data_IF_412832298165
#
_entry.id   IF_412832298165
#
_cell.length_a   1.000
_cell.length_b   1.000
_cell.length_c   1.000
_cell.angle_alpha   90.00
_cell.angle_beta   90.00
_cell.angle_gamma   90.00
#
_symmetry.space_group_name_H-M   'P 1'
#
loop_
_entity.id
_entity.type
_entity.pdbx_description
1 polymer ?
#
# COMPACT_ATOMS: atom_id res chain seq x y z
N UNK A 1 -52.09 -49.65 35.21
CA UNK A 1 -51.40 -47.81 34.93
C UNK A 1 -51.74 -46.97 34.46
N UNK A 2 -52.51 -47.68 33.07
CA UNK A 2 -52.38 -46.43 31.98
C UNK A 2 -53.66 -45.54 32.48
N UNK A 3 -55.09 -45.92 33.16
CA UNK A 3 -55.83 -44.81 33.34
C UNK A 3 -55.97 -43.91 34.48
N UNK A 4 -54.83 -43.85 35.84
CA UNK A 4 -54.34 -42.36 36.16
C UNK A 4 -53.50 -41.80 35.36
N UNK A 5 -53.22 -42.13 34.46
CA UNK A 5 -52.28 -40.94 33.53
C UNK A 5 -52.93 -40.22 32.45
N UNK A 6 -53.87 -41.14 32.03
CA UNK A 6 -55.05 -40.37 31.49
C UNK A 6 -56.03 -39.46 31.90
N UNK A 7 -56.36 -39.91 33.03
CA UNK A 7 -57.26 -38.67 34.07
C UNK A 7 -56.65 -37.32 34.05
N UNK A 8 -54.91 -37.49 34.47
CA UNK A 8 -53.86 -36.57 34.83
C UNK A 8 -54.69 -35.56 33.63
N UNK A 9 -54.29 -36.15 32.53
CA UNK A 9 -54.48 -35.14 30.84
C UNK A 9 -55.53 -34.93 30.60
N UNK A 10 -56.66 -35.25 31.22
CA UNK A 10 -58.11 -34.45 30.77
C UNK A 10 -58.16 -33.82 31.81
N UNK A 11 -57.52 -33.45 33.24
CA UNK A 11 -58.06 -32.66 34.15
C UNK A 11 -57.66 -30.80 33.95
N UNK A 12 -58.51 -30.28 34.08
CA UNK A 12 -58.49 -28.97 33.56
C UNK A 12 -57.84 -27.75 34.65
N UNK A 13 -57.31 -28.43 35.78
CA UNK A 13 -56.88 -28.03 36.81
C UNK A 13 -54.98 -27.86 36.40
N UNK A 14 -54.33 -29.17 35.64
CA UNK A 14 -53.48 -29.30 35.12
C UNK A 14 -52.96 -28.66 34.19
N UNK A 15 -54.45 -28.72 32.93
CA UNK A 15 -54.39 -27.86 31.63
C UNK A 15 -53.63 -26.03 31.99
N UNK A 16 -54.18 -26.00 33.11
CA UNK A 16 -54.52 -24.43 33.69
C UNK A 16 -53.28 -24.41 33.74
N UNK A 17 -52.57 -24.99 34.76
CA UNK A 17 -51.35 -25.12 35.41
C UNK A 17 -49.84 -25.40 34.76
N UNK A 18 -50.23 -25.86 33.21
CA UNK A 18 -49.42 -26.24 32.74
C UNK A 18 -49.33 -25.09 31.34
N UNK A 19 -50.21 -24.36 31.17
CA UNK A 19 -50.91 -23.25 30.55
C UNK A 19 -50.07 -22.01 30.71
N UNK A 20 -50.37 -21.77 31.99
CA UNK A 20 -49.85 -20.65 33.27
C UNK A 20 -48.23 -20.97 32.94
N UNK A 21 -47.76 -22.13 32.99
CA UNK A 21 -45.81 -21.89 32.70
C UNK A 21 -45.80 -21.54 30.98
N UNK A 22 -46.01 -22.42 30.23
CA UNK A 22 -45.52 -22.24 28.68
C UNK A 22 -46.52 -20.76 28.43
N UNK A 23 -47.20 -19.96 29.33
CA UNK A 23 -47.55 -18.45 29.08
C UNK A 23 -46.60 -17.73 28.62
N UNK A 24 -45.39 -17.85 29.79
CA UNK A 24 -44.48 -17.18 30.55
C UNK A 24 -43.01 -17.38 29.67
N UNK A 25 -43.13 -18.46 29.41
CA UNK A 25 -41.70 -19.01 28.13
C UNK A 25 -41.77 -18.79 26.67
N UNK A 26 -41.58 -17.07 26.83
CA UNK A 26 -41.09 -16.31 25.47
C UNK A 26 -39.91 -16.87 24.88
N UNK A 27 -39.62 -17.78 23.67
CA UNK A 27 -38.19 -17.98 23.30
C UNK A 27 -38.38 -17.64 22.19
N UNK A 28 -37.98 -16.42 21.84
CA UNK A 28 -37.46 -15.73 20.35
C UNK A 28 -35.86 -16.10 19.87
N UNK A 29 -36.05 -16.94 19.08
CA UNK A 29 -34.78 -16.65 18.16
C UNK A 29 -34.60 -15.58 17.87
N UNK A 30 -32.65 -15.64 17.92
CA UNK A 30 -32.03 -14.29 17.31
C UNK A 30 -32.61 -13.84 15.30
N UNK A 31 -33.05 -15.44 14.93
CA UNK A 31 -33.76 -15.06 13.25
C UNK A 31 -35.57 -14.25 13.53
N UNK A 32 -35.54 -13.50 14.76
CA UNK A 32 -37.10 -13.06 14.45
C UNK A 32 -36.80 -12.08 13.89
N UNK A 33 -38.35 -11.51 12.94
CA UNK A 33 -37.83 -10.32 12.50
C UNK A 33 -37.74 -8.96 12.90
N UNK A 34 -38.19 -8.85 14.55
CA UNK A 34 -38.04 -7.71 15.41
C UNK A 34 -36.62 -7.31 15.53
N UNK A 35 -36.42 -8.82 16.15
CA UNK A 35 -34.82 -8.40 16.16
C UNK A 35 -33.21 -7.85 14.91
N UNK A 36 -34.04 -9.07 14.22
CA UNK A 36 -33.32 -8.33 12.24
C UNK A 36 -33.47 -6.90 12.10
N UNK A 37 -34.70 -6.63 12.51
CA UNK A 37 -34.91 -5.01 12.16
C UNK A 37 -34.22 -3.90 13.14
N UNK A 38 -34.11 -4.60 14.61
CA UNK A 38 -33.87 -3.61 15.30
C UNK A 38 -32.34 -4.04 15.43
N UNK A 39 -31.49 -4.61 14.78
CA UNK A 39 -29.68 -5.22 14.56
C UNK A 39 -30.29 -4.02 13.61
N UNK A 40 -30.37 -4.08 12.50
CA UNK A 40 -30.10 -3.06 11.25
C UNK A 40 -30.86 -1.56 11.86
N UNK A 41 -30.95 -1.17 12.27
CA UNK A 41 -31.09 0.33 12.84
C UNK A 41 -30.50 0.76 14.08
N UNK A 42 -29.74 -0.67 14.72
CA UNK A 42 -28.76 -0.39 15.44
C UNK A 42 -27.33 0.29 14.44
N UNK A 43 -27.15 -0.95 13.76
CA UNK A 43 -26.10 -0.80 12.72
C UNK A 43 -26.33 0.62 11.74
N UNK A 44 -27.59 0.83 11.52
CA UNK A 44 -27.61 2.34 10.74
C UNK A 44 -27.27 3.58 11.57
N UNK A 45 -28.01 3.45 13.14
CA UNK A 45 -27.67 4.51 13.89
C UNK A 45 -26.37 4.61 14.77
N UNK A 46 -25.22 3.61 14.48
CA UNK A 46 -23.91 3.83 14.67
C UNK A 46 -22.94 4.44 13.83
N UNK A 47 -22.40 4.92 14.81
CA UNK A 47 -20.99 5.53 13.59
C UNK A 47 -19.83 4.46 13.59
N UNK A 48 -19.71 3.30 14.04
CA UNK A 48 -19.29 2.08 14.38
C UNK A 48 -18.12 2.18 12.86
N UNK A 49 -19.27 2.56 11.80
CA UNK A 49 -18.39 1.97 10.50
C UNK A 49 -17.95 3.73 10.05
N UNK A 50 -18.24 4.74 10.33
CA UNK A 50 -17.31 5.81 10.01
C UNK A 50 -16.11 6.27 10.83
N UNK A 51 -16.18 5.77 12.41
CA UNK A 51 -14.43 5.34 12.77
C UNK A 51 -13.41 4.22 12.42
N UNK A 52 -13.85 3.54 11.33
CA UNK A 52 -12.86 2.92 10.45
C UNK A 52 -12.22 3.16 9.37
N UNK A 53 -10.63 3.16 9.14
CA UNK A 53 -9.84 3.68 8.31
C UNK A 53 -10.53 3.15 7.36
N UNK A 54 -10.56 4.65 6.37
CA UNK A 54 -11.14 4.18 4.94
C UNK A 54 -10.53 2.80 3.96
N UNK A 55 -10.61 1.93 2.96
CA UNK A 55 -10.04 1.14 2.08
C UNK A 55 -8.81 1.78 1.73
N UNK A 56 -7.94 1.56 1.60
CA UNK A 56 -6.63 1.46 0.86
C UNK A 56 -7.53 2.12 -1.02
N UNK A 57 -7.05 3.24 -1.25
CA UNK A 57 -7.43 3.85 -2.36
C UNK A 57 -8.13 2.85 -3.59
N UNK A 58 -9.07 3.00 -4.22
CA UNK A 58 -10.14 2.15 -5.01
C UNK A 58 -9.35 2.18 -6.32
N UNK A 59 -8.48 2.98 -7.10
CA UNK A 59 -7.56 3.04 -7.91
C UNK A 59 -6.82 1.92 -8.45
N UNK A 60 -7.06 1.34 -9.28
CA UNK A 60 -6.19 0.13 -10.17
C UNK A 60 -4.94 1.09 -10.27
N UNK A 61 -3.92 0.67 -10.10
CA UNK A 61 -2.23 1.36 -9.69
C UNK A 61 -1.95 1.56 -11.68
N UNK A 62 -3.01 0.64 -12.45
CA UNK A 62 -2.59 0.54 -14.07
C UNK A 62 -3.80 1.42 -14.69
N UNK A 63 -4.24 1.97 -13.84
CA UNK A 63 -5.34 2.36 -14.63
C UNK A 63 -4.95 3.91 -15.08
N UNK A 64 -4.74 4.23 -16.80
CA UNK A 64 -4.55 5.00 -17.36
C UNK A 64 -4.81 6.50 -16.89
N UNK A 65 -5.66 6.50 -16.67
CA UNK A 65 -6.00 8.20 -15.69
C UNK A 65 -4.86 8.55 -14.50
N UNK A 66 -4.76 7.72 -13.85
CA UNK A 66 -3.81 8.27 -12.54
C UNK A 66 -2.35 8.06 -13.38
N UNK A 67 -1.98 7.10 -14.56
CA UNK A 67 -0.60 7.28 -14.72
C UNK A 67 -0.26 8.58 -15.70
N UNK A 68 -1.16 8.49 -16.20
CA UNK A 68 -1.05 9.94 -17.26
C UNK A 68 -0.93 10.93 -16.39
N UNK A 69 -2.16 11.38 -14.60
CA UNK A 69 -1.99 12.21 -13.86
C UNK A 69 -0.85 12.26 -13.19
N UNK A 70 -0.23 11.14 -12.80
CA UNK A 70 1.58 11.02 -12.81
C UNK A 70 2.51 11.45 -13.53
N UNK A 71 2.14 11.16 -14.38
CA UNK A 71 3.17 11.59 -15.71
C UNK A 71 3.40 13.03 -16.15
N UNK A 72 1.78 13.72 -15.93
CA UNK A 72 2.32 15.14 -16.17
C UNK A 72 2.49 15.60 -14.68
N UNK A 73 2.31 15.59 -13.56
CA UNK A 73 2.65 15.88 -12.48
C UNK A 73 4.51 16.25 -12.59
N UNK A 74 4.74 14.56 -12.47
CA UNK A 74 6.18 14.98 -12.82
C UNK A 74 6.92 15.23 -14.08
N UNK A 75 6.37 15.69 -14.87
CA UNK A 75 6.99 16.68 -16.21
C UNK A 75 6.77 17.96 -15.59
N UNK A 76 5.47 18.41 -14.84
CA UNK A 76 5.67 20.01 -14.46
C UNK A 76 6.10 20.17 -13.18
N UNK A 77 6.98 19.33 -12.47
CA UNK A 77 7.47 19.76 -11.59
C UNK A 77 8.83 19.49 -11.86
N UNK A 78 9.57 20.63 -11.22
CA UNK A 78 11.44 20.83 -11.67
C UNK A 78 11.81 20.04 -10.68
N UNK A 79 11.46 19.01 -10.53
CA UNK A 79 12.13 18.10 -9.20
C UNK A 79 13.60 16.98 -9.21
N UNK A 80 13.14 16.59 -10.86
CA UNK A 80 14.32 16.09 -11.62
C UNK A 80 15.25 17.15 -12.42
N UNK A 81 14.27 18.40 -12.70
CA UNK A 81 15.93 19.25 -12.62
C UNK A 81 16.62 20.09 -12.12
N UNK A 82 15.75 20.35 -10.78
CA UNK A 82 16.50 20.36 -9.48
C UNK A 82 17.93 19.05 -8.57
N UNK A 83 17.50 17.80 -8.71
CA UNK A 83 18.13 16.52 -8.61
C UNK A 83 19.42 16.54 -8.97
N UNK A 84 19.44 16.59 -10.38
CA UNK A 84 20.58 16.87 -11.06
C UNK A 84 21.56 18.36 -10.93
N UNK A 85 20.72 19.12 -11.11
CA UNK A 85 21.58 20.69 -10.49
C UNK A 85 21.82 20.63 -9.13
N UNK A 86 21.62 19.76 -8.01
CA UNK A 86 21.79 19.99 -6.75
C UNK A 86 22.97 18.98 -6.53
N UNK A 87 23.24 17.40 -7.42
CA UNK A 87 24.52 16.97 -8.09
C UNK A 87 25.77 17.53 -8.31
N UNK A 88 25.22 18.61 -9.31
CA UNK A 88 26.36 19.58 -9.59
C UNK A 88 26.44 20.47 -9.24
N UNK A 89 25.34 20.98 -8.29
CA UNK A 89 25.77 21.99 -7.48
C UNK A 89 27.18 22.01 -6.32
N UNK A 90 28.77 22.69 -6.49
CA UNK A 90 29.39 22.42 -5.56
C UNK A 90 30.22 21.49 -6.01
N UNK A 91 30.36 21.09 -7.00
CA UNK A 91 31.65 20.40 -8.28
C UNK A 91 32.23 21.83 -8.61
N UNK A 92 32.92 22.32 -7.80
CA UNK A 92 34.36 23.34 -8.15
C UNK A 92 34.55 22.77 -9.71
N UNK A 93 34.92 23.47 -10.36
CA UNK A 93 36.40 23.36 -11.47
C UNK A 93 37.40 23.44 -10.78
N UNK A 94 38.13 22.55 -11.08
CA UNK A 94 39.57 22.17 -10.55
C UNK A 94 40.34 22.55 -11.83
N UNK A 95 41.28 22.91 -11.93
CA UNK A 95 42.29 22.97 -13.47
C UNK A 95 43.02 21.72 -13.28
N UNK A 96 43.18 21.24 -14.57
CA UNK A 96 44.57 20.09 -14.56
C UNK A 96 45.87 20.61 -14.26
N UNK A 97 46.90 19.66 -13.24
CA UNK A 97 47.69 20.19 -12.84
C UNK A 97 48.20 20.68 -11.62
N UNK A 98 46.56 20.84 -10.89
CA UNK A 98 46.47 21.62 -9.63
C UNK A 98 47.20 20.30 -8.38
N UNK A 99 47.93 21.45 -7.59
CA UNK A 99 48.87 20.25 -6.68
C UNK A 99 47.32 19.35 -5.78
N UNK A 100 46.15 19.53 -5.37
CA UNK A 100 45.35 18.75 -5.14
C UNK A 100 44.73 17.77 -6.02
N UNK A 101 44.92 17.94 -7.39
CA UNK A 101 44.51 17.04 -8.55
C UNK A 101 45.65 15.91 -8.48
N UNK A 102 46.95 16.56 -8.37
CA UNK A 102 48.07 15.57 -8.77
C UNK A 102 48.96 14.97 -7.63
N UNK A 103 48.36 15.33 -6.15
CA UNK A 103 48.54 14.48 -5.19
C UNK A 103 47.00 13.44 -5.32
N UNK A 104 45.99 13.45 -5.39
CA UNK A 104 44.85 12.16 -5.40
C UNK A 104 45.51 11.17 -6.88
N UNK A 105 46.31 11.80 -7.78
CA UNK A 105 46.80 11.46 -8.81
C UNK A 105 47.74 10.32 -8.64
N UNK A 106 49.21 10.80 -7.82
CA UNK A 106 49.88 10.12 -7.24
C UNK A 106 49.51 8.99 -6.29
N UNK A 107 48.43 9.36 -5.22
CA UNK A 107 47.78 8.78 -4.31
C UNK A 107 47.26 7.55 -4.78
N UNK A 108 46.39 7.86 -5.69
CA UNK A 108 45.84 6.62 -6.61
C UNK A 108 46.63 5.60 -7.56
N UNK A 109 47.76 6.19 -8.25
CA UNK A 109 49.09 5.56 -8.33
C UNK A 109 49.52 4.59 -7.34
N UNK A 110 49.48 4.94 -6.36
CA UNK A 110 50.32 4.34 -5.16
C UNK A 110 49.88 3.16 -4.86
N UNK A 111 48.05 3.40 -4.37
CA UNK A 111 47.28 2.69 -4.25
C UNK A 111 47.13 1.36 -5.37
N UNK A 112 47.12 1.59 -6.47
CA UNK A 112 47.65 0.94 -7.51
C UNK A 112 48.49 0.03 -7.47
N UNK A 113 50.12 0.52 -7.31
CA UNK A 113 50.97 -0.15 -6.90
C UNK A 113 50.72 -1.21 -5.78
N UNK A 114 49.96 -0.92 -4.96
CA UNK A 114 50.02 -1.41 -3.79
C UNK A 114 49.04 -2.39 -4.27
N UNK A 115 48.24 -2.84 -4.99
CA UNK A 115 47.77 -4.19 -5.51
C UNK A 115 45.91 -3.74 -4.69
N UNK A 116 45.76 -2.50 -3.70
CA UNK A 116 44.66 -2.44 -2.53
C UNK A 116 43.41 -2.40 -3.85
N UNK A 117 43.19 -2.21 -4.86
CA UNK A 117 41.98 -1.98 -5.89
C UNK A 117 41.16 -3.41 -6.10
N UNK A 118 41.36 -4.17 -5.64
CA UNK A 118 40.76 -5.48 -5.88
C UNK A 118 39.86 -5.63 -4.41
N UNK A 119 40.40 -4.99 -3.19
CA UNK A 119 39.77 -5.43 -1.95
C UNK A 119 38.27 -4.68 -1.65
N UNK A 120 38.20 -3.46 -2.16
CA UNK A 120 36.77 -3.02 -2.01
C UNK A 120 36.13 -2.57 -3.98
N UNK A 121 35.73 -4.03 -4.50
CA UNK A 121 34.87 -3.50 -5.94
C UNK A 121 34.42 -1.97 -5.65
N UNK A 122 34.38 -1.50 -6.72
CA UNK A 122 33.64 0.20 -6.61
C UNK A 122 34.21 1.35 -7.52
N UNK A 123 34.14 1.40 -8.18
CA UNK A 123 33.09 1.81 -9.53
C UNK A 123 34.49 1.49 -10.59
N UNK A 124 33.70 1.04 -11.48
CA UNK A 124 34.25 0.79 -13.25
C UNK A 124 34.71 1.85 -13.44
N UNK A 125 35.74 2.45 -13.51
CA UNK A 125 36.65 3.92 -14.50
C UNK A 125 35.86 4.28 -15.87
N UNK A 126 34.29 4.38 -15.84
CA UNK A 126 33.95 5.09 -17.18
C UNK A 126 35.11 5.86 -17.51
N UNK A 127 36.00 5.39 -18.34
CA UNK A 127 37.03 6.34 -19.22
C UNK A 127 35.56 7.34 -19.93
N UNK A 128 35.83 8.61 -19.57
CA UNK A 128 35.11 9.24 -20.68
C UNK A 128 35.66 9.53 -22.02
N UNK A 129 35.31 8.37 -22.79
CA UNK A 129 35.36 8.35 -23.81
C UNK A 129 34.78 9.43 -24.72
N UNK A 130 35.42 10.57 -25.11
CA UNK A 130 34.73 10.89 -26.53
C UNK A 130 33.58 10.83 -27.38
N UNK A 131 32.59 10.87 -27.09
CA UNK A 131 31.43 10.00 -27.94
C UNK A 131 30.39 11.00 -28.04
N UNK A 132 30.04 11.38 -29.41
CA UNK A 132 29.41 12.02 -30.04
C UNK A 132 28.02 11.57 -29.70
N UNK A 133 27.14 11.97 -28.53
CA UNK A 133 25.66 11.59 -28.62
C UNK A 133 24.84 12.30 -29.61
N UNK A 134 25.05 11.77 -30.95
CA UNK A 134 23.70 11.84 -31.87
C UNK A 134 22.60 11.65 -31.57
N UNK A 135 21.41 12.70 -31.75
CA UNK A 135 20.29 12.69 -31.26
C UNK A 135 19.54 11.47 -32.36
N UNK A 136 19.44 10.32 -31.21
CA UNK A 136 18.93 9.36 -31.96
C UNK A 136 17.59 9.72 -31.39
N UNK A 137 16.38 10.10 -31.95
CA UNK A 137 14.98 10.33 -31.79
C UNK A 137 14.21 8.53 -31.63
N UNK A 138 13.54 8.22 -30.62
CA UNK A 138 13.65 6.94 -30.59
C UNK A 138 11.66 6.77 -30.78
N UNK A 139 11.29 7.86 -31.24
CA UNK A 139 9.85 8.19 -32.03
C UNK A 139 9.90 7.90 -33.13
N UNK A 140 10.96 6.90 -33.79
CA UNK A 140 10.79 6.63 -35.49
C UNK A 140 10.25 5.01 -35.93
N UNK A 141 9.67 4.49 -34.98
CA UNK A 141 9.45 2.96 -35.28
C UNK A 141 7.70 3.22 -36.17
N UNK A 142 8.02 2.90 -37.32
CA UNK A 142 6.39 2.61 -37.82
C UNK A 142 5.55 3.29 -38.88
N UNK A 143 5.97 3.93 -39.58
CA UNK A 143 5.08 3.62 -40.55
C UNK A 143 5.28 3.55 -41.75
N UNK A 144 4.51 2.41 -41.70
CA UNK A 144 4.26 1.35 -43.00
C UNK A 144 3.34 0.28 -42.91
#
# INVERSE_FOLDING_TARGET
KHFLSVGKLQSDNEYKKDFAKSRSQFHSGPDQPGFLQAKRSQQLASDVSYRQPLPQPTCDPEQLGLKHARKAHQLQSDVKYKSDLNLTRGIGWTPPGSYKVEMARRAAELANARGLRGAYGGPEAVETGDNQRGDVNPDATEIL
#
